data_IF_401408223885
#
_entry.id   IF_401408223885
#
_cell.length_a   1.000
_cell.length_b   1.000
_cell.length_c   1.000
_cell.angle_alpha   90.00
_cell.angle_beta   90.00
_cell.angle_gamma   90.00
#
_symmetry.space_group_name_H-M   'P 1'
#
loop_
_entity.id
_entity.type
_entity.pdbx_description
1 polymer ?
#
# COMPACT_ATOMS: atom_id res chain seq x y z
N UNK A 1 -45.54 -6.89 27.92
CA UNK A 1 -45.76 -8.16 27.14
C UNK A 1 -44.40 -8.58 26.50
N UNK A 2 -43.69 -9.74 27.58
CA UNK A 2 -43.57 -10.80 27.09
C UNK A 2 -42.87 -10.85 25.47
N UNK A 3 -42.09 -11.15 26.08
CA UNK A 3 -40.33 -11.92 25.38
C UNK A 3 -40.82 -13.01 24.12
N UNK A 4 -40.45 -12.50 23.03
CA UNK A 4 -39.52 -13.87 22.27
C UNK A 4 -38.63 -13.65 21.87
N UNK A 5 -38.07 -14.82 22.39
CA UNK A 5 -36.18 -15.00 22.00
C UNK A 5 -36.50 -16.57 20.82
N UNK A 6 -35.46 -15.74 19.98
CA UNK A 6 -34.60 -16.52 18.89
C UNK A 6 -33.29 -16.58 19.39
N UNK A 7 -31.96 -16.43 19.93
CA UNK A 7 -31.70 -17.97 20.15
C UNK A 7 -31.59 -18.58 18.55
N UNK A 8 -30.49 -18.07 17.31
CA UNK A 8 -29.49 -19.21 17.00
C UNK A 8 -27.86 -18.76 17.77
N UNK A 9 -28.08 -19.43 18.98
CA UNK A 9 -26.97 -20.84 18.48
C UNK A 9 -25.64 -20.02 17.54
N UNK A 10 -24.60 -20.07 18.51
CA UNK A 10 -23.62 -21.03 19.22
C UNK A 10 -23.15 -21.71 17.94
N UNK A 11 -23.07 -21.46 16.44
CA UNK A 11 -22.52 -21.90 15.72
C UNK A 11 -21.24 -21.74 16.02
N UNK A 12 -20.67 -23.09 17.16
CA UNK A 12 -19.35 -23.80 17.01
C UNK A 12 -18.04 -22.73 16.06
N UNK A 13 -17.65 -21.64 17.45
CA UNK A 13 -16.02 -21.78 17.34
C UNK A 13 -15.46 -22.86 17.62
N UNK A 14 -15.75 -24.30 16.27
CA UNK A 14 -14.94 -25.01 16.13
C UNK A 14 -13.97 -24.29 15.46
N UNK A 15 -12.93 -23.62 15.91
CA UNK A 15 -11.91 -23.91 15.54
C UNK A 15 -11.55 -25.13 14.48
N UNK A 16 -11.90 -25.28 13.49
CA UNK A 16 -11.29 -26.25 12.70
C UNK A 16 -9.57 -26.24 13.13
N UNK A 17 -9.31 -27.18 13.96
CA UNK A 17 -8.02 -27.27 14.39
C UNK A 17 -7.78 -28.55 13.28
N UNK A 18 -7.88 -27.65 12.21
CA UNK A 18 -6.86 -28.65 11.01
C UNK A 18 -5.32 -28.61 12.03
N UNK A 19 -4.38 -29.12 12.18
CA UNK A 19 -3.20 -29.60 12.63
C UNK A 19 -2.56 -28.27 11.79
N UNK A 20 -2.49 -26.94 12.52
CA UNK A 20 -1.78 -25.76 11.93
C UNK A 20 -0.52 -26.39 12.35
N UNK A 21 0.23 -26.42 11.48
CA UNK A 21 1.85 -26.98 11.42
C UNK A 21 2.00 -26.83 12.88
N UNK A 22 3.10 -28.07 12.95
CA UNK A 22 4.42 -28.37 13.90
C UNK A 22 5.52 -27.33 13.79
N UNK A 23 5.09 -25.53 14.06
CA UNK A 23 5.61 -24.88 14.38
C UNK A 23 5.68 -24.08 15.55
N UNK A 24 6.38 -24.35 16.66
CA UNK A 24 6.15 -23.72 17.77
C UNK A 24 6.72 -22.20 17.28
N UNK A 25 5.85 -21.38 18.05
CA UNK A 25 6.53 -19.51 17.97
C UNK A 25 6.69 -19.83 19.32
N UNK A 26 8.22 -19.43 19.06
CA UNK A 26 8.79 -19.32 20.57
C UNK A 26 7.98 -18.28 21.96
N UNK A 27 8.06 -19.05 23.13
CA UNK A 27 7.55 -18.28 23.81
C UNK A 27 8.34 -16.54 24.09
N UNK A 28 9.23 -16.81 24.29
CA UNK A 28 10.31 -15.30 23.65
C UNK A 28 10.71 -15.06 22.56
N UNK A 29 11.18 -13.98 21.47
CA UNK A 29 11.62 -14.26 19.88
C UNK A 29 12.17 -12.50 20.33
N UNK A 30 13.17 -12.52 20.41
CA UNK A 30 13.92 -11.40 20.17
C UNK A 30 13.63 -11.12 18.57
N UNK A 31 12.91 -9.70 18.42
CA UNK A 31 12.89 -9.55 16.31
C UNK A 31 13.93 -8.55 16.93
N UNK A 32 14.79 -8.82 15.48
CA UNK A 32 15.81 -7.82 15.10
C UNK A 32 15.23 -7.45 13.64
N UNK A 33 14.67 -6.22 13.62
CA UNK A 33 14.65 -5.64 12.29
C UNK A 33 15.13 -5.82 11.02
N UNK A 34 15.28 -5.95 9.93
CA UNK A 34 16.45 -5.21 9.21
C UNK A 34 16.03 -3.93 8.34
N UNK A 35 17.62 -3.40 8.64
CA UNK A 35 17.68 -2.19 8.28
C UNK A 35 17.60 -2.05 6.85
N UNK A 36 17.02 -0.81 5.75
CA UNK A 36 17.66 -0.76 4.52
C UNK A 36 19.16 0.62 5.06
N UNK A 37 19.77 0.38 4.00
CA UNK A 37 21.15 0.98 3.93
C UNK A 37 20.81 2.73 3.24
N UNK A 38 19.63 2.65 2.60
CA UNK A 38 19.30 3.97 2.20
C UNK A 38 18.05 4.22 2.13
N UNK A 39 17.09 5.30 2.43
CA UNK A 39 15.58 5.21 2.57
C UNK A 39 15.97 6.53 1.41
N UNK A 40 14.14 6.50 0.95
CA UNK A 40 13.72 7.19 -0.23
C UNK A 40 13.46 9.06 0.78
N UNK A 41 13.86 9.61 -0.44
CA UNK A 41 13.75 10.87 0.28
C UNK A 41 12.89 11.77 -1.11
N UNK A 42 12.86 11.82 -2.13
CA UNK A 42 12.10 12.32 -3.31
C UNK A 42 11.50 11.11 -3.99
N UNK A 43 10.57 11.08 -4.57
CA UNK A 43 9.69 10.55 -5.86
C UNK A 43 9.34 11.63 -6.56
N UNK A 44 9.56 11.32 -8.07
CA UNK A 44 8.91 12.52 -8.87
C UNK A 44 8.42 11.48 -10.02
N UNK A 45 7.09 12.06 -11.05
CA UNK A 45 6.82 11.21 -12.06
C UNK A 45 5.42 12.10 -12.75
N UNK A 46 5.02 10.79 -12.93
CA UNK A 46 4.01 10.75 -13.66
C UNK A 46 2.74 9.67 -13.23
N UNK A 47 1.33 10.22 -12.98
CA UNK A 47 0.13 9.15 -13.14
C UNK A 47 -0.76 9.60 -13.32
N UNK A 48 -2.13 8.77 -13.38
CA UNK A 48 -3.53 8.72 -14.16
C UNK A 48 -3.89 10.21 -13.22
N UNK A 49 -3.71 10.45 -11.35
CA UNK A 49 -4.69 10.63 -11.06
C UNK A 49 -3.97 11.85 -10.47
N UNK A 50 -3.00 11.82 -10.40
CA UNK A 50 -2.05 13.39 -10.09
C UNK A 50 -1.55 14.11 -11.20
N UNK A 51 -1.47 13.41 -12.13
CA UNK A 51 -0.35 14.07 -13.73
C UNK A 51 0.89 14.39 -13.12
N UNK A 52 1.34 15.54 -13.45
CA UNK A 52 3.24 15.44 -12.98
C UNK A 52 3.21 16.23 -11.29
N UNK A 53 4.01 14.94 -10.65
CA UNK A 53 4.30 15.13 -9.68
C UNK A 53 5.55 15.25 -8.72
N UNK A 54 5.65 15.79 -7.33
CA UNK A 54 6.87 15.53 -6.38
C UNK A 54 6.35 15.17 -4.83
N UNK A 55 6.98 14.00 -4.51
CA UNK A 55 6.75 14.12 -3.25
C UNK A 55 8.49 13.64 -2.47
N UNK A 56 7.98 14.54 -1.95
CA UNK A 56 9.35 14.75 -1.11
C UNK A 56 8.97 14.19 0.22
N UNK A 57 9.71 13.31 1.24
CA UNK A 57 9.79 12.68 2.80
C UNK A 57 10.66 13.15 3.08
N UNK A 58 10.42 13.27 4.44
CA UNK A 58 11.11 14.00 5.81
C UNK A 58 11.11 12.69 6.83
N UNK A 59 11.92 12.35 7.83
CA UNK A 59 12.23 11.67 9.01
C UNK A 59 12.39 11.94 10.07
N UNK A 60 12.09 11.65 11.01
CA UNK A 60 12.45 12.03 12.33
C UNK A 60 13.05 10.68 12.46
N UNK A 61 14.32 11.02 12.99
CA UNK A 61 15.43 9.62 12.94
C UNK A 61 15.05 8.29 11.56
N UNK A 62 14.58 7.35 12.01
CA UNK A 62 13.84 6.39 11.25
C UNK A 62 12.80 6.26 10.79
N UNK A 63 12.06 7.20 11.00
CA UNK A 63 10.02 6.97 11.02
C UNK A 63 10.10 8.17 10.21
N UNK A 64 9.29 7.69 9.17
CA UNK A 64 9.01 8.93 8.17
C UNK A 64 7.65 9.74 9.42
N UNK A 65 8.51 10.99 9.21
CA UNK A 65 7.70 12.35 9.99
C UNK A 65 6.41 12.90 8.74
N UNK A 66 7.15 13.31 7.41
CA UNK A 66 6.27 13.74 6.39
C UNK A 66 6.45 13.34 5.36
N UNK A 67 5.12 13.44 4.46
CA UNK A 67 5.04 13.69 3.07
C UNK A 67 4.88 15.06 2.18
N UNK A 68 5.60 15.78 1.71
CA UNK A 68 4.31 17.12 1.29
C UNK A 68 4.79 16.55 -0.48
N UNK A 69 3.64 16.70 -1.11
CA UNK A 69 3.17 17.08 -2.63
C UNK A 69 3.32 17.85 -3.16
N UNK A 70 4.11 18.37 -4.41
CA UNK A 70 3.77 18.97 -4.98
C UNK A 70 3.21 18.80 -6.70
N UNK A 71 2.69 19.54 -7.46
CA UNK A 71 2.10 19.47 -8.62
C UNK A 71 3.45 19.71 -9.75
N UNK A 72 3.42 19.97 -10.63
CA UNK A 72 3.99 20.52 -11.90
C UNK A 72 4.16 22.03 -11.98
N UNK A 73 3.24 23.01 -11.25
CA UNK A 73 3.52 24.41 -10.71
C UNK A 73 4.41 24.89 -9.39
N UNK A 74 4.42 23.28 -9.07
CA UNK A 74 5.01 23.64 -7.43
C UNK A 74 4.25 23.82 -6.15
N UNK A 75 3.08 23.85 -6.59
CA UNK A 75 1.92 24.37 -5.50
C UNK A 75 2.04 22.96 -4.90
N UNK A 76 1.72 22.82 -3.18
CA UNK A 76 1.46 21.85 -2.57
C UNK A 76 -0.06 21.47 -2.28
N UNK A 77 -0.25 20.69 -2.80
CA UNK A 77 -1.36 19.58 -3.62
C UNK A 77 -2.01 18.34 -2.62
N UNK A 78 -0.92 18.28 -1.23
CA UNK A 78 -1.20 17.08 -0.66
C UNK A 78 0.25 16.82 -0.01
N UNK A 79 -0.36 15.82 1.41
CA UNK A 79 0.80 15.12 1.92
C UNK A 79 0.63 13.99 2.46
N UNK A 80 1.32 13.75 3.94
CA UNK A 80 0.82 12.71 4.78
C UNK A 80 -0.02 13.48 5.86
N UNK A 81 -1.09 12.50 6.79
CA UNK A 81 -1.87 12.73 7.71
C UNK A 81 -1.41 11.70 9.20
N UNK A 82 -0.69 12.30 10.08
CA UNK A 82 0.01 10.76 10.94
C UNK A 82 -0.75 11.27 12.26
N UNK A 83 -1.30 9.58 12.93
CA UNK A 83 -2.34 10.03 13.88
C UNK A 83 -1.66 8.35 14.92
N UNK A 84 -0.83 9.13 15.97
CA UNK A 84 -0.18 7.84 17.09
C UNK A 84 -1.46 7.77 18.03
N UNK A 85 -1.13 6.36 18.48
CA UNK A 85 -1.60 5.76 19.53
C UNK A 85 -0.98 4.53 20.00
N UNK A 86 -1.10 4.51 21.52
CA UNK A 86 -0.03 3.66 22.48
C UNK A 86 0.51 2.36 21.32
N UNK A 87 -0.50 1.88 20.39
CA UNK A 87 0.45 0.73 19.88
C UNK A 87 0.46 1.00 18.16
N UNK A 88 -0.02 1.90 17.66
CA UNK A 88 -0.45 1.95 16.55
C UNK A 88 0.22 3.36 15.97
N UNK A 89 0.62 3.49 14.78
CA UNK A 89 0.72 4.75 13.89
C UNK A 89 -0.49 4.44 12.83
N UNK A 90 -1.32 5.33 12.23
CA UNK A 90 -1.71 5.71 11.51
C UNK A 90 -1.33 6.55 9.84
N UNK A 91 -1.06 6.12 9.05
CA UNK A 91 -0.39 7.30 8.03
C UNK A 91 -1.83 7.34 6.87
N UNK A 92 -1.86 8.78 6.42
CA UNK A 92 -3.03 9.08 5.92
C UNK A 92 -2.18 9.57 4.64
N UNK A 93 -2.17 9.28 3.30
CA UNK A 93 -1.70 9.80 1.82
C UNK A 93 -2.70 10.58 1.58
N UNK A 94 -2.38 11.77 1.64
CA UNK A 94 -3.31 12.83 1.65
C UNK A 94 -3.36 13.76 0.01
N UNK A 95 -4.91 14.16 -0.32
CA UNK A 95 -4.86 14.87 -1.46
C UNK A 95 -5.99 15.94 -0.87
N UNK A 96 -5.38 17.46 -1.40
CA UNK A 96 -6.14 18.49 -0.98
C UNK A 96 -6.66 18.81 -1.89
N UNK A 97 -8.06 18.81 -2.26
CA UNK A 97 -8.95 18.90 -3.26
C UNK A 97 -9.58 19.73 -3.13
N UNK A 98 -10.29 21.08 -4.07
CA UNK A 98 -11.38 21.86 -4.13
C UNK A 98 -12.71 21.37 -3.43
N UNK A 99 -13.25 22.23 -2.95
CA UNK A 99 -14.81 21.44 -1.97
C UNK A 99 -15.65 22.40 -2.70
N UNK A 100 -15.82 22.90 -3.84
CA UNK A 100 -16.42 23.79 -4.77
C UNK A 100 -16.46 22.73 -6.28
N UNK A 101 -17.51 22.79 -7.25
CA UNK A 101 -17.34 22.32 -8.36
C UNK A 101 -16.97 23.37 -9.27
N UNK A 102 -16.45 22.79 -10.64
CA UNK A 102 -15.36 23.15 -11.66
C UNK A 102 -15.94 24.53 -11.84
N UNK A 103 -17.72 24.50 -11.90
CA UNK A 103 -18.45 26.05 -12.24
C UNK A 103 -17.80 27.17 -11.41
N UNK A 104 -18.24 26.48 -10.10
CA UNK A 104 -17.86 27.97 -9.12
C UNK A 104 -16.43 28.09 -9.46
N UNK A 105 -15.49 27.06 -9.56
CA UNK A 105 -13.75 27.63 -9.72
C UNK A 105 -14.05 28.50 -10.96
N UNK A 106 -14.28 28.20 -11.78
CA UNK A 106 -14.39 28.87 -13.43
C UNK A 106 -14.98 30.56 -13.19
N UNK A 107 -15.77 30.92 -12.34
CA UNK A 107 -16.77 31.63 -12.11
C UNK A 107 -15.54 32.57 -11.43
N UNK A 108 -15.05 32.19 -10.05
CA UNK A 108 -13.82 32.59 -9.53
C UNK A 108 -12.71 33.02 -10.40
N UNK A 109 -12.22 31.86 -11.00
CA UNK A 109 -11.18 32.74 -12.16
C UNK A 109 -11.54 34.01 -12.75
N UNK A 110 -12.60 33.78 -13.08
CA UNK A 110 -13.35 35.15 -13.76
C UNK A 110 -13.18 36.37 -13.39
N UNK A 111 -13.66 36.42 -11.96
CA UNK A 111 -13.79 37.09 -10.85
C UNK A 111 -12.70 38.09 -10.75
N UNK A 112 -11.33 36.85 -10.25
CA UNK A 112 -10.18 37.58 -9.66
C UNK A 112 -9.40 37.80 -11.04
N UNK A 113 -9.78 37.43 -12.27
CA UNK A 113 -8.86 37.59 -13.72
C UNK A 113 -9.68 39.25 -13.77
N UNK A 114 -10.71 39.36 -13.90
CA UNK A 114 -11.20 40.93 -14.13
C UNK A 114 -10.83 41.91 -13.22
N UNK A 115 -10.75 41.58 -11.73
CA UNK A 115 -10.39 42.42 -11.03
C UNK A 115 -8.99 42.71 -10.59
N UNK A 116 -7.81 41.71 -10.64
CA UNK A 116 -6.62 41.64 -10.52
C UNK A 116 -5.56 41.62 -11.50
N UNK A 117 -6.47 40.94 -12.97
CA UNK A 117 -5.45 40.91 -13.66
C UNK A 117 -5.02 39.03 -14.00
N UNK A 118 -5.00 38.89 -15.20
CA UNK A 118 -4.16 37.47 -15.48
C UNK A 118 -2.60 37.36 -15.08
N UNK A 119 -2.27 36.77 -14.33
CA UNK A 119 -1.14 36.54 -13.29
C UNK A 119 -0.71 37.24 -12.48
N UNK A 120 -1.46 38.17 -11.70
CA UNK A 120 -1.47 38.45 -10.31
C UNK A 120 -2.49 37.92 -9.20
N UNK A 121 -2.54 37.23 -9.49
CA UNK A 121 -3.32 36.03 -8.37
C UNK A 121 -3.00 34.76 -8.52
N UNK A 122 -3.09 33.78 -7.57
CA UNK A 122 -3.09 32.21 -7.81
C UNK A 122 -4.46 31.66 -6.83
N UNK A 123 -5.06 31.05 -8.30
CA UNK A 123 -6.38 30.62 -7.95
C UNK A 123 -6.34 29.54 -7.04
N UNK A 124 -5.48 28.74 -7.32
CA UNK A 124 -4.99 27.79 -6.32
C UNK A 124 -5.38 28.01 -4.79
N UNK A 125 -4.43 29.03 -4.25
CA UNK A 125 -4.45 29.58 -3.18
C UNK A 125 -5.43 30.13 -2.59
N UNK A 126 -6.83 30.64 -3.75
CA UNK A 126 -8.04 31.17 -2.83
C UNK A 126 -8.85 30.25 -2.97
N UNK A 127 -8.87 29.14 -3.41
CA UNK A 127 -9.95 27.79 -3.65
C UNK A 127 -10.25 27.54 -2.31
N UNK A 128 -11.54 27.53 -1.94
CA UNK A 128 -11.64 26.18 -0.34
C UNK A 128 -11.12 24.55 -0.50
N UNK A 129 -10.63 24.53 0.30
CA UNK A 129 -10.12 22.99 -0.04
C UNK A 129 -10.34 22.01 1.02
N UNK A 130 -10.42 21.09 0.63
CA UNK A 130 -10.85 19.61 1.83
C UNK A 130 -9.73 18.68 1.71
N UNK A 131 -9.11 17.81 2.57
CA UNK A 131 -8.66 16.78 2.65
C UNK A 131 -8.96 15.63 2.39
N UNK A 132 -8.54 14.60 1.38
CA UNK A 132 -9.25 13.69 1.23
C UNK A 132 -7.92 12.57 1.61
N UNK A 133 -8.59 11.60 1.86
CA UNK A 133 -7.37 9.88 2.24
C UNK A 133 -7.26 9.25 0.74
N UNK A 134 -6.22 9.15 -0.03
CA UNK A 134 -6.28 8.30 -1.24
C UNK A 134 -5.89 6.61 -0.37
N UNK A 135 -5.07 6.81 0.78
CA UNK A 135 -5.19 5.80 1.32
C UNK A 135 -4.37 5.89 3.06
N UNK A 136 -4.95 5.20 3.46
CA UNK A 136 -5.11 5.02 5.14
C UNK A 136 -4.17 3.54 5.05
N UNK A 137 -3.25 3.82 5.97
CA UNK A 137 -2.19 2.62 6.22
C UNK A 137 -1.80 2.93 8.11
N UNK A 138 -2.80 1.85 8.69
CA UNK A 138 -2.72 1.42 10.29
C UNK A 138 -1.33 0.49 10.24
N UNK A 139 0.11 0.83 11.64
CA UNK A 139 0.79 0.01 11.66
C UNK A 139 0.87 -0.47 12.57
N UNK A 140 0.38 -1.67 13.59
CA UNK A 140 0.24 -2.00 14.28
C UNK A 140 1.80 -2.79 15.21
N UNK A 141 2.28 -2.16 16.01
CA UNK A 141 3.25 -3.09 16.40
C UNK A 141 3.36 -3.47 17.82
N UNK A 142 4.28 -5.01 18.05
CA UNK A 142 4.36 -5.59 19.07
C UNK A 142 4.85 -5.07 20.06
N UNK A 143 4.72 -5.44 21.81
CA UNK A 143 6.11 -5.16 22.74
C UNK A 143 7.68 -5.07 22.05
N UNK A 144 7.67 -6.55 21.14
CA UNK A 144 9.25 -6.50 21.01
C UNK A 144 9.50 -5.46 19.69
N UNK A 145 8.96 -4.45 18.82
CA UNK A 145 9.18 -3.93 18.00
C UNK A 145 8.37 -4.66 16.43
N UNK A 146 8.13 -5.41 16.44
CA UNK A 146 7.49 -6.51 15.35
C UNK A 146 6.51 -5.86 14.82
N UNK A 147 6.37 -5.98 13.69
CA UNK A 147 4.86 -5.54 12.93
C UNK A 147 3.87 -6.52 13.35
N UNK A 148 3.08 -6.23 14.26
CA UNK A 148 1.72 -7.30 14.12
C UNK A 148 0.70 -7.45 13.29
N UNK A 149 0.42 -6.19 13.30
CA UNK A 149 -1.15 -5.86 11.89
C UNK A 149 -0.36 -4.58 11.29
N UNK A 150 -0.86 -4.94 9.62
CA UNK A 150 -1.00 -3.78 8.78
C UNK A 150 -2.88 -3.82 8.28
N UNK A 151 -2.88 -2.51 8.21
CA UNK A 151 -4.46 -2.35 7.97
C UNK A 151 -4.48 -1.08 6.82
N UNK A 152 -4.53 -1.86 5.58
CA UNK A 152 -4.40 -0.62 4.66
C UNK A 152 -5.71 -0.21 3.69
N UNK A 153 -6.83 1.10 4.31
CA UNK A 153 -7.42 1.17 2.88
C UNK A 153 -7.03 2.32 2.53
N UNK A 154 -7.85 1.94 1.23
CA UNK A 154 -7.45 2.19 -0.11
C UNK A 154 -9.39 3.15 -0.69
N UNK A 155 -8.77 4.38 -1.17
CA UNK A 155 -10.10 5.09 -1.29
C UNK A 155 -10.23 5.55 -2.75
N UNK A 156 -11.18 6.12 -2.80
CA UNK A 156 -10.77 6.39 -4.98
C UNK A 156 -11.85 7.86 -4.53
N UNK A 157 -11.41 8.86 -5.64
CA UNK A 157 -12.83 10.28 -6.32
C UNK A 157 -14.16 9.49 -6.36
N UNK A 158 -14.92 10.27 -5.96
CA UNK A 158 -16.40 10.08 -5.81
C UNK A 158 -16.66 10.24 -7.47
N UNK A 159 -17.43 9.63 -8.26
CA UNK A 159 -18.27 9.73 -9.51
C UNK A 159 -19.03 11.36 -10.22
N UNK A 160 -19.15 11.52 -8.65
CA UNK A 160 -19.67 12.73 -8.85
C UNK A 160 -19.24 14.36 -8.53
N UNK A 161 -17.53 14.13 -8.04
CA UNK A 161 -16.61 14.73 -8.23
C UNK A 161 -16.49 15.92 -9.23
N UNK A 162 -16.82 15.25 -10.55
CA UNK A 162 -17.12 16.74 -11.52
C UNK A 162 -18.37 16.68 -11.66
N UNK A 163 -19.31 16.46 -10.77
CA UNK A 163 -20.55 17.06 -10.89
C UNK A 163 -20.71 18.73 -10.81
N UNK A 164 -21.46 19.40 -10.65
CA UNK A 164 -21.90 20.62 -10.56
C UNK A 164 -23.12 20.75 -9.54
N UNK A 165 -23.58 21.89 -9.00
CA UNK A 165 -24.68 22.45 -8.09
C UNK A 165 -24.53 21.22 -7.35
N UNK A 166 -25.80 20.99 -6.72
CA UNK A 166 -26.18 20.01 -5.65
C UNK A 166 -26.04 18.27 -5.71
N UNK A 167 -25.44 18.20 -6.88
CA UNK A 167 -25.06 17.20 -7.36
C UNK A 167 -23.24 16.77 -7.00
N UNK A 168 -22.48 17.93 -7.26
CA UNK A 168 -20.81 17.97 -6.63
C UNK A 168 -20.80 17.33 -5.32
N UNK A 169 -19.93 15.92 -5.56
CA UNK A 169 -19.36 15.35 -4.17
C UNK A 169 -18.03 15.31 -4.07
N UNK A 170 -17.14 16.23 -3.44
CA UNK A 170 -15.68 15.88 -3.54
C UNK A 170 -15.06 15.11 -2.45
N UNK A 171 -16.19 14.36 -2.04
CA UNK A 171 -15.34 13.41 -0.77
C UNK A 171 -15.14 11.72 -1.28
N UNK A 172 -14.34 11.45 -1.18
CA UNK A 172 -13.72 10.38 -2.13
C UNK A 172 -14.48 8.79 -1.11
N UNK A 173 -14.63 8.04 -1.47
CA UNK A 173 -15.17 6.68 -1.28
C UNK A 173 -14.38 5.79 -0.80
N UNK A 174 -14.52 5.16 -0.12
CA UNK A 174 -14.09 4.03 0.71
C UNK A 174 -14.03 2.86 -0.25
N UNK A 175 -12.89 2.24 -0.78
CA UNK A 175 -12.87 0.75 -1.92
C UNK A 175 -12.36 -0.42 -1.22
N UNK A 176 -11.57 -0.11 -0.54
CA UNK A 176 -11.30 -1.51 -0.05
C UNK A 176 -10.18 -1.50 1.49
N UNK A 177 -10.28 -2.95 2.22
CA UNK A 177 -9.71 -2.90 3.37
C UNK A 177 -8.88 -4.13 2.95
N UNK A 178 -7.34 -3.67 3.06
CA UNK A 178 -7.22 -5.10 3.61
C UNK A 178 -6.04 -5.12 4.79
N UNK A 179 -6.31 -6.20 5.40
CA UNK A 179 -5.59 -6.54 6.62
C UNK A 179 -4.85 -7.19 6.68
N UNK A 180 -3.43 -6.91 6.61
CA UNK A 180 -2.24 -8.15 7.51
C UNK A 180 -2.11 -8.79 8.81
N UNK A 181 -2.34 -9.56 9.17
CA UNK A 181 -1.56 -10.21 10.31
C UNK A 181 -0.39 -11.17 10.64
N UNK A 182 1.12 -10.65 11.03
CA UNK A 182 2.56 -11.65 10.35
C UNK A 182 2.59 -12.51 11.29
N UNK A 183 3.28 -13.69 11.39
CA UNK A 183 4.16 -14.58 12.26
C UNK A 183 5.40 -14.47 11.98
N UNK A 184 6.80 -14.55 13.08
CA UNK A 184 7.92 -14.34 12.36
C UNK A 184 8.94 -15.79 12.96
N UNK A 185 9.62 -16.26 12.46
CA UNK A 185 10.30 -17.55 12.39
C UNK A 185 11.61 -17.02 13.86
N UNK A 186 12.12 -17.75 14.17
CA UNK A 186 13.53 -17.43 14.79
C UNK A 186 14.49 -16.74 14.72
N UNK A 187 14.20 -16.00 13.19
CA UNK A 187 15.16 -15.25 12.14
C UNK A 187 14.81 -14.09 12.15
N UNK A 188 13.62 -13.42 12.97
CA UNK A 188 12.65 -12.63 12.32
C UNK A 188 12.29 -12.45 10.99
N UNK A 189 11.62 -13.57 9.74
CA UNK A 189 11.32 -13.97 9.09
C UNK A 189 10.04 -13.79 8.90
N UNK A 190 9.00 -13.06 8.05
CA UNK A 190 7.47 -13.58 8.05
C UNK A 190 7.62 -15.10 7.59
N UNK A 191 7.12 -15.86 8.26
CA UNK A 191 6.68 -17.05 7.49
C UNK A 191 4.94 -17.48 7.62
N UNK A 192 4.21 -16.43 8.42
CA UNK A 192 2.94 -16.72 7.88
C UNK A 192 2.34 -15.23 7.79
N UNK A 193 1.49 -14.78 6.40
CA UNK A 193 0.88 -13.83 6.95
C UNK A 193 -0.98 -14.03 6.44
N UNK A 194 -1.77 -13.64 7.30
CA UNK A 194 -3.14 -13.79 7.19
C UNK A 194 -3.75 -12.80 7.24
N UNK A 195 -4.57 -12.66 5.57
CA UNK A 195 -5.15 -11.53 4.78
C UNK A 195 -6.48 -11.54 4.67
N UNK A 196 -7.31 -10.45 5.52
CA UNK A 196 -8.55 -9.86 5.29
C UNK A 196 -8.49 -8.70 4.65
N UNK A 197 -9.45 -8.94 2.90
CA UNK A 197 -9.24 -8.33 1.61
C UNK A 197 -11.01 -7.95 1.94
N UNK A 198 -11.79 -6.82 1.72
CA UNK A 198 -12.87 -6.15 1.90
C UNK A 198 -13.05 -5.24 0.45
N UNK A 199 -14.13 -5.56 -0.36
CA UNK A 199 -14.03 -4.67 -0.89
C UNK A 199 -15.47 -4.48 -0.57
N UNK A 200 -15.78 -2.54 -0.59
CA UNK A 200 -16.93 -2.12 0.17
C UNK A 200 -17.64 -1.44 -0.74
N UNK A 201 -19.44 -1.24 -0.71
CA UNK A 201 -19.92 -0.67 -1.46
C UNK A 201 -20.12 0.26 -1.24
N UNK A 202 -19.82 1.19 -2.74
CA UNK A 202 -19.24 2.50 -3.05
C UNK A 202 -20.71 3.80 -1.91
N UNK A 203 -21.69 3.19 -1.47
CA UNK A 203 -23.12 4.53 -1.07
C UNK A 203 -22.90 3.63 0.58
N UNK A 204 -22.42 2.36 0.99
CA UNK A 204 -22.18 2.31 2.41
C UNK A 204 -21.52 1.63 2.61
N UNK A 205 -20.43 2.29 3.10
CA UNK A 205 -18.61 1.24 3.60
C UNK A 205 -19.30 0.19 4.62
N UNK A 206 -20.24 0.43 5.27
CA UNK A 206 -20.40 -0.96 6.48
C UNK A 206 -20.75 -1.99 5.60
N UNK A 207 -20.84 -2.10 4.52
CA UNK A 207 -21.42 -2.95 3.83
C UNK A 207 -20.41 -3.19 2.56
N UNK A 208 -19.71 -4.98 2.47
CA UNK A 208 -18.74 -5.50 2.04
C UNK A 208 -18.27 -6.67 1.51
N UNK A 209 -17.89 -7.14 0.58
CA UNK A 209 -17.65 -8.95 0.31
C UNK A 209 -16.06 -8.97 0.99
N UNK A 210 -16.06 -9.92 1.83
CA UNK A 210 -14.95 -10.40 2.56
C UNK A 210 -14.00 -11.62 1.86
N UNK A 211 -12.70 -11.16 1.46
CA UNK A 211 -12.08 -13.18 0.75
C UNK A 211 -11.12 -12.79 2.22
N UNK A 212 -10.89 -14.32 1.96
CA UNK A 212 -9.98 -14.83 3.43
C UNK A 212 -8.63 -15.10 2.74
N UNK A 213 -7.24 -15.14 3.06
CA UNK A 213 -6.26 -15.82 2.44
C UNK A 213 -5.30 -15.75 3.53
N UNK A 214 -4.49 -17.07 3.48
CA UNK A 214 -3.25 -17.21 4.33
C UNK A 214 -2.23 -17.11 3.14
N UNK A 215 -1.02 -16.73 3.39
CA UNK A 215 0.43 -17.14 2.69
C UNK A 215 1.71 -17.85 3.90
N UNK A 216 2.09 -19.03 3.73
CA UNK A 216 3.25 -19.48 3.87
C UNK A 216 4.29 -19.32 3.46
N UNK A 217 5.16 -18.88 3.89
CA UNK A 217 6.22 -18.95 3.45
C UNK A 217 7.68 -19.59 3.94
N UNK A 218 8.54 -20.49 3.01
CA UNK A 218 9.65 -21.57 3.11
C UNK A 218 10.72 -20.61 3.03
N UNK A 219 11.63 -20.60 3.25
CA UNK A 219 13.01 -19.71 3.29
C UNK A 219 14.33 -21.40 3.13
N UNK A 220 15.22 -21.28 2.06
CA UNK A 220 16.43 -21.46 2.14
C UNK A 220 17.72 -20.25 2.16
N UNK A 221 18.74 -20.54 3.28
CA UNK A 221 19.46 -19.75 3.20
C UNK A 221 19.40 -18.68 3.25
N UNK A 222 18.48 -17.70 3.96
CA UNK A 222 17.72 -16.69 3.90
C UNK A 222 16.97 -15.63 2.34
N UNK A 223 17.14 -16.92 1.47
CA UNK A 223 16.22 -16.46 0.51
C UNK A 223 14.74 -17.58 0.61
N UNK A 224 14.03 -16.87 -0.21
CA UNK A 224 12.42 -17.05 -0.30
C UNK A 224 12.51 -18.41 -1.01
N UNK A 225 11.94 -19.77 -0.60
CA UNK A 225 12.28 -21.23 -1.59
C UNK A 225 10.80 -21.02 -2.09
N UNK A 226 9.87 -20.73 -1.34
CA UNK A 226 8.08 -21.27 -1.54
C UNK A 226 7.92 -20.08 -0.73
N UNK A 227 6.49 -20.03 -1.52
CA UNK A 227 4.78 -18.97 -1.03
C UNK A 227 3.96 -19.54 -1.01
N UNK A 228 3.51 -20.26 -0.27
CA UNK A 228 2.08 -21.36 -0.13
C UNK A 228 0.93 -20.19 0.08
N UNK A 229 -0.05 -20.05 -1.21
CA UNK A 229 -1.33 -19.30 -0.99
C UNK A 229 -1.78 -20.50 -0.30
N UNK A 230 -3.25 -19.97 0.48
CA UNK A 230 -4.43 -20.73 0.68
C UNK A 230 -5.39 -20.04 0.64
N UNK A 231 -6.68 -20.35 0.57
CA UNK A 231 -7.64 -19.39 0.93
C UNK A 231 -8.68 -20.14 1.68
N UNK A 232 -9.63 -19.00 2.14
CA UNK A 232 -10.67 -20.21 3.04
C UNK A 232 -12.21 -19.67 2.77
N UNK A 233 -12.69 -20.08 1.42
CA UNK A 233 -13.80 -20.29 0.77
C UNK A 233 -15.00 -20.41 1.89
N UNK A 234 -16.02 -19.29 1.62
CA UNK A 234 -16.96 -19.44 2.77
C UNK A 234 -16.72 -19.94 4.22
N UNK A 235 -15.04 -19.50 4.68
CA UNK A 235 -15.11 -20.06 6.17
C UNK A 235 -14.81 -21.16 6.63
N UNK A 236 -14.63 -22.71 5.52
CA UNK A 236 -14.55 -23.45 6.64
C UNK A 236 -13.67 -24.43 6.73
N UNK A 237 -12.26 -23.08 6.34
CA UNK A 237 -11.19 -23.52 6.52
C UNK A 237 -10.27 -23.50 5.57
N UNK A 238 -8.56 -23.30 5.66
CA UNK A 238 -7.94 -23.07 4.85
C UNK A 238 -7.51 -24.32 4.04
N UNK A 239 -7.53 -24.23 2.51
CA UNK A 239 -7.02 -25.00 1.70
C UNK A 239 -5.67 -24.09 0.79
N UNK A 240 -4.97 -25.18 0.74
CA UNK A 240 -3.93 -24.25 -0.79
C UNK A 240 -4.90 -24.41 -1.42
N UNK A 241 -4.21 -23.24 -2.44
CA UNK A 241 -4.86 -23.25 -3.95
C UNK A 241 -4.12 -22.71 -4.64
N UNK A 242 -2.45 -22.36 -4.44
CA UNK A 242 -1.41 -22.44 -5.31
C UNK A 242 0.09 -22.21 -4.44
N UNK A 243 0.98 -22.52 -5.22
CA UNK A 243 2.50 -22.04 -4.60
C UNK A 243 3.14 -22.18 -5.70
N UNK A 244 4.02 -20.64 -5.12
CA UNK A 244 4.87 -20.14 -5.74
C UNK A 244 5.96 -20.54 -5.55
N UNK A 245 7.05 -21.54 -6.59
CA UNK A 245 8.22 -21.35 -6.27
C UNK A 245 9.22 -20.77 -6.73
N UNK A 246 10.74 -20.48 -6.01
CA UNK A 246 11.47 -19.51 -6.78
C UNK A 246 12.79 -19.70 -7.35
N UNK A 247 13.14 -19.33 -8.49
CA UNK A 247 14.21 -19.65 -8.88
C UNK A 247 15.46 -18.59 -9.03
N UNK A 248 16.90 -18.68 -8.75
CA UNK A 248 17.54 -17.94 -8.33
C UNK A 248 18.64 -18.20 -9.59
N UNK A 249 19.51 -17.05 -10.16
CA UNK A 249 20.75 -17.39 -10.51
C UNK A 249 21.53 -16.87 -9.78
N UNK A 250 22.63 -17.49 -9.09
CA UNK A 250 23.00 -16.80 -7.96
C UNK A 250 22.53 -16.17 -7.20
N UNK A 251 22.64 -14.47 -6.99
CA UNK A 251 21.47 -13.89 -5.73
C UNK A 251 20.84 -13.01 -6.47
N UNK A 252 20.61 -13.29 -7.44
CA UNK A 252 20.01 -12.89 -8.08
C UNK A 252 18.24 -13.30 -7.97
N UNK A 253 16.77 -13.09 -8.12
CA UNK A 253 15.68 -13.88 -8.35
C UNK A 253 15.52 -13.64 -10.05
N UNK A 254 15.17 -15.00 -10.59
CA UNK A 254 14.93 -14.77 -11.89
C UNK A 254 13.34 -15.08 -12.14
N UNK A 255 12.77 -16.28 -11.28
CA UNK A 255 11.24 -16.29 -11.82
C UNK A 255 11.37 -16.92 -10.89
N UNK A 256 9.50 -16.29 -10.39
CA UNK A 256 8.45 -16.90 -9.51
C UNK A 256 7.38 -17.97 -10.25
N UNK A 257 7.36 -18.99 -9.98
CA UNK A 257 6.46 -19.81 -10.86
C UNK A 257 5.43 -20.59 -9.65
N UNK A 258 3.81 -20.08 -9.62
CA UNK A 258 3.15 -21.08 -9.27
C UNK A 258 1.82 -21.82 -10.76
N UNK A 259 0.91 -22.08 -10.44
CA UNK A 259 0.18 -23.07 -11.24
C UNK A 259 -0.83 -21.80 -12.37
N UNK A 260 -1.29 -20.55 -12.09
CA UNK A 260 -1.44 -19.77 -13.12
C UNK A 260 -0.67 -18.63 -12.87
N UNK A 261 0.25 -18.40 -12.32
CA UNK A 261 1.02 -17.50 -12.64
C UNK A 261 2.38 -17.39 -12.65
N UNK A 262 3.36 -16.93 -13.34
CA UNK A 262 5.13 -17.01 -13.67
C UNK A 262 5.19 -15.28 -14.01
N UNK A 263 6.17 -15.18 -13.44
CA UNK A 263 6.63 -13.79 -12.97
C UNK A 263 8.14 -13.74 -13.28
N UNK A 264 8.68 -13.38 -14.43
CA UNK A 264 10.45 -13.61 -14.83
C UNK A 264 10.62 -12.14 -14.81
N UNK A 265 12.17 -12.25 -14.07
CA UNK A 265 12.53 -10.58 -14.21
C UNK A 265 13.91 -11.22 -14.99
N UNK A 266 13.95 -10.49 -16.01
CA UNK A 266 15.24 -10.10 -16.93
C UNK A 266 16.14 -8.94 -16.72
N UNK A 267 17.28 -9.25 -16.47
CA UNK A 267 18.35 -8.15 -16.45
C UNK A 267 19.27 -8.13 -17.27
N UNK A 268 19.44 -6.54 -17.66
CA UNK A 268 20.22 -6.10 -18.78
C UNK A 268 20.89 -4.79 -17.89
N UNK A 269 22.07 -4.77 -17.56
CA UNK A 269 23.17 -4.18 -16.81
C UNK A 269 22.34 -3.53 -15.49
N UNK A 270 22.20 -2.13 -15.95
CA UNK A 270 21.39 -1.81 -14.63
C UNK A 270 19.43 -1.89 -14.70
N UNK A 271 19.54 -2.44 -15.95
CA UNK A 271 18.04 -2.47 -16.27
C UNK A 271 17.65 -3.74 -16.00
N UNK A 272 16.31 -3.75 -15.38
CA UNK A 272 15.67 -4.94 -14.99
C UNK A 272 13.75 -5.16 -15.77
N UNK A 273 13.26 -5.98 -16.32
CA UNK A 273 12.22 -5.97 -17.13
C UNK A 273 11.65 -6.57 -15.80
N UNK A 274 10.75 -6.68 -15.69
CA UNK A 274 9.57 -7.52 -15.00
C UNK A 274 8.31 -8.00 -15.98
N UNK A 275 8.10 -9.24 -16.56
CA UNK A 275 6.97 -9.93 -16.78
C UNK A 275 6.05 -10.51 -16.11
N UNK A 276 4.88 -10.54 -16.22
CA UNK A 276 3.86 -11.51 -14.89
C UNK A 276 2.93 -12.05 -16.55
N UNK A 277 3.22 -13.45 -16.56
CA UNK A 277 1.87 -14.44 -17.45
C UNK A 277 2.18 -14.16 -18.76
N UNK A 278 3.73 -13.83 -19.11
CA UNK A 278 3.97 -13.14 -20.01
C UNK A 278 4.01 -12.22 -20.88
N UNK A 279 3.43 -11.16 -20.12
CA UNK A 279 3.12 -9.62 -20.38
C UNK A 279 4.12 -8.60 -19.76
N UNK A 280 4.49 -8.03 -20.24
CA UNK A 280 5.36 -7.01 -19.59
C UNK A 280 5.23 -6.28 -18.33
N UNK A 281 5.11 -6.18 -17.59
CA UNK A 281 4.03 -5.20 -16.76
C UNK A 281 5.05 -4.34 -15.68
N UNK A 282 6.48 -4.40 -15.64
CA UNK A 282 7.08 -3.31 -15.36
C UNK A 282 8.75 -3.37 -16.02
N UNK A 283 9.24 -2.13 -15.79
CA UNK A 283 10.60 -2.10 -15.94
C UNK A 283 10.94 -1.06 -14.83
N UNK A 284 12.66 -1.72 -14.18
CA UNK A 284 13.22 -1.32 -13.34
C UNK A 284 14.68 -0.19 -13.86
N UNK A 285 15.23 1.05 -13.27
CA UNK A 285 16.68 0.84 -13.24
C UNK A 285 17.08 1.18 -11.40
N UNK A 286 18.09 0.43 -11.80
CA UNK A 286 18.90 0.37 -10.22
C UNK A 286 20.25 1.34 -10.22
N UNK A 287 20.27 1.65 -8.85
CA UNK A 287 21.95 2.59 -9.30
C UNK A 287 22.75 1.32 -8.81
N UNK A 288 24.22 1.56 -8.12
CA UNK A 288 25.24 0.69 -7.79
C UNK A 288 24.46 -0.20 -6.41
N UNK A 289 24.15 0.35 -5.83
CA UNK A 289 23.76 -0.53 -4.68
C UNK A 289 22.38 -0.69 -4.54
N UNK A 290 21.79 -1.59 -5.84
CA UNK A 290 20.27 -1.98 -6.32
C UNK A 290 19.36 -1.26 -5.73
N UNK A 291 19.41 -0.33 -5.83
CA UNK A 291 17.92 0.61 -4.89
C UNK A 291 17.60 1.27 -6.63
N UNK A 292 16.14 1.27 -6.24
CA UNK A 292 15.32 1.36 -8.12
C UNK A 292 15.47 3.03 -8.17
N UNK A 293 16.24 3.28 -9.03
CA UNK A 293 16.07 4.94 -9.37
C UNK A 293 15.04 5.36 -10.10
N UNK A 294 14.57 4.75 -10.86
CA UNK A 294 13.48 4.65 -12.22
C UNK A 294 12.65 3.59 -12.22
N UNK A 295 11.45 3.83 -12.56
CA UNK A 295 9.87 2.76 -12.64
C UNK A 295 9.04 3.08 -13.12
N UNK A 296 8.94 2.07 -14.13
CA UNK A 296 7.58 2.01 -15.01
C UNK A 296 7.05 0.69 -14.83
N UNK A 297 6.14 1.15 -13.90
CA UNK A 297 4.63 0.03 -13.78
C UNK A 297 3.74 -0.92 -14.48
N UNK A 298 4.21 0.13 -15.57
CA UNK A 298 3.43 -0.81 -17.10
C UNK A 298 1.76 -0.22 -17.05
N UNK A 299 1.62 0.94 -16.02
CA UNK A 299 -0.27 1.55 -16.19
C UNK A 299 0.14 2.60 -16.18
N UNK A 300 1.53 3.07 -17.04
CA UNK A 300 1.06 4.49 -17.66
C UNK A 300 2.01 5.41 -16.47
N UNK A 301 2.21 5.26 -15.89
CA UNK A 301 2.94 5.44 -14.12
C UNK A 301 4.88 5.77 -14.22
N UNK A 302 5.03 7.00 -14.48
CA UNK A 302 6.56 6.72 -14.59
C UNK A 302 7.50 7.46 -12.97
N UNK A 303 8.44 7.06 -12.74
CA UNK A 303 8.83 7.82 -11.62
C UNK A 303 10.41 7.91 -11.69
N UNK A 304 11.00 8.85 -10.93
CA UNK A 304 12.22 9.03 -10.53
C UNK A 304 12.48 8.98 -9.16
N UNK A 305 13.52 8.36 -8.48
CA UNK A 305 13.40 7.91 -7.18
C UNK A 305 14.79 8.79 -6.57
N UNK A 306 14.80 9.24 -5.70
CA UNK A 306 16.03 9.95 -5.22
C UNK A 306 15.97 9.09 -3.74
N UNK A 307 17.34 8.73 -3.49
CA UNK A 307 17.62 8.15 -1.68
C UNK A 307 18.66 8.62 -1.22
N UNK A 308 18.56 8.84 0.29
CA UNK A 308 20.24 9.23 1.09
C UNK A 308 20.58 8.15 1.66
N UNK A 309 21.81 7.67 2.22
CA UNK A 309 22.32 6.96 3.53
C UNK A 309 21.10 6.71 4.70
N UNK A 310 21.10 5.70 5.36
CA UNK A 310 20.18 5.93 6.47
C UNK A 310 18.89 5.12 6.48
N UNK A 311 18.13 4.48 7.13
CA UNK A 311 17.23 3.54 7.54
C UNK A 311 15.90 4.72 7.50
N UNK A 312 15.04 4.22 6.34
CA UNK A 312 13.53 4.76 6.73
C UNK A 312 12.67 3.83 6.91
N UNK A 313 11.64 3.81 7.27
CA UNK A 313 10.33 2.99 7.04
C UNK A 313 9.21 3.10 6.29
N UNK A 314 9.60 3.64 4.99
CA UNK A 314 8.62 3.96 3.71
C UNK A 314 8.25 2.79 3.38
N UNK A 315 8.73 1.68 3.02
CA UNK A 315 8.48 0.23 2.34
C UNK A 315 7.79 -0.54 3.23
N UNK A 316 7.63 -0.59 4.63
CA UNK A 316 7.21 -1.04 5.78
C UNK A 316 5.77 -0.24 5.94
N UNK A 317 5.26 0.86 5.65
CA UNK A 317 4.30 1.53 5.59
C UNK A 317 3.60 1.33 4.31
N UNK A 318 4.27 1.57 3.27
CA UNK A 318 3.13 1.88 1.80
C UNK A 318 3.60 0.48 0.89
N UNK A 319 4.04 -0.56 1.23
CA UNK A 319 4.18 -1.54 -0.19
C UNK A 319 3.80 -2.92 1.32
N UNK A 320 2.80 -3.19 0.53
CA UNK A 320 2.40 -4.79 1.32
C UNK A 320 3.42 -6.18 1.08
N UNK A 321 3.86 -6.42 2.37
CA UNK A 321 4.52 -7.64 2.39
C UNK A 321 4.48 -8.51 1.33
N UNK A 322 3.27 -8.62 0.61
CA UNK A 322 2.90 -10.06 0.00
C UNK A 322 3.38 -9.49 -1.24
N UNK A 323 3.79 -8.08 -1.32
CA UNK A 323 4.42 -7.39 -2.80
C UNK A 323 5.64 -7.46 -2.72
N UNK A 324 6.24 -7.13 -1.64
CA UNK A 324 7.60 -7.28 -1.50
C UNK A 324 7.98 -8.69 -1.45
N UNK A 325 7.13 -9.36 -1.32
CA UNK A 325 8.05 -11.23 -1.64
C UNK A 325 7.39 -11.75 -2.66
N UNK A 326 6.77 -10.86 -3.51
CA UNK A 326 6.65 -11.22 -4.93
C UNK A 326 7.13 -10.40 -5.82
N UNK A 327 7.81 -9.12 -5.55
CA UNK A 327 8.74 -7.92 -6.30
C UNK A 327 10.04 -7.56 -5.48
N UNK A 328 11.15 -8.11 -5.81
CA UNK A 328 12.21 -7.55 -4.75
C UNK A 328 12.18 -6.03 -5.23
N UNK A 329 11.73 -6.03 -6.11
CA UNK A 329 12.50 -3.90 -6.94
C UNK A 329 11.44 -3.02 -6.59
N UNK A 330 11.28 -2.67 -4.70
CA UNK A 330 10.38 -1.83 -4.13
C UNK A 330 11.27 -0.65 -3.93
N UNK A 331 10.59 0.27 -3.76
CA UNK A 331 11.03 1.71 -3.21
C UNK A 331 11.88 1.29 -1.33
N UNK A 332 12.90 1.86 -0.94
CA UNK A 332 12.90 1.25 -0.07
C UNK A 332 12.63 2.06 1.50
#
# INVERSE_FOLDING_TARGET
MKHIIYLLVCIMVTVSCTEESKYKTPDEFQYLQKKNAFRVIKISGTNNHWGEFTLTMEYDKEELSNITRTNATNDTVGGIGMIRSTSSITYELQDWIPSIDKDSIQRLETILNEKHGAGNYRLWDSLPKSVQAIERVTVYTNTNGSIKKLSVQSYHPNEKSEAVGEDFAYSYILATTTSSIYEYDVNSNIYINRIMYDVHDPVDKEVYERSLYKMETEYDGGKIKALVWFTAPGGTGFSEFDRYSYTYNGNQLSEIHGTDFTRTFTYSGNQVTVETNHSTVATYELDGDGNVVKMNDGEGNVYTIEYEPGHGNFSHVFVPVSEQMTNPFFIK
#
